data_IF_570979243452
#
_entry.id   IF_570979243452
#
_cell.length_a   1.000
_cell.length_b   1.000
_cell.length_c   1.000
_cell.angle_alpha   90.00
_cell.angle_beta   90.00
_cell.angle_gamma   90.00
#
_symmetry.space_group_name_H-M   'P 1'
#
loop_
_entity.id
_entity.type
_entity.pdbx_description
1 polymer ?
#
# COMPACT_ATOMS: atom_id res chain seq x y z
N UNK A 1 -19.11 -13.09 2.87
CA UNK A 1 -17.82 -12.76 2.46
C UNK A 1 -17.69 -13.59 1.45
N UNK A 2 -16.28 -13.55 0.64
CA UNK A 2 -15.85 -14.38 0.22
C UNK A 2 -14.55 -14.07 0.14
N UNK A 3 -13.49 -14.98 0.62
CA UNK A 3 -12.05 -15.16 0.66
C UNK A 3 -11.20 -16.32 0.36
N UNK A 4 -9.69 -15.95 0.42
CA UNK A 4 -9.12 -17.02 -0.37
C UNK A 4 -8.99 -17.96 0.71
N UNK A 5 -8.36 -19.25 0.41
CA UNK A 5 -7.72 -19.78 1.64
C UNK A 5 -7.00 -19.40 2.59
N UNK A 6 -5.66 -19.11 1.73
CA UNK A 6 -4.56 -18.36 2.66
C UNK A 6 -5.22 -17.51 3.42
N UNK A 7 -6.25 -16.96 3.67
CA UNK A 7 -6.50 -15.68 4.54
C UNK A 7 -7.75 -16.20 5.12
N UNK A 8 -8.29 -17.10 5.18
CA UNK A 8 -9.42 -17.51 5.87
C UNK A 8 -9.23 -16.53 7.34
N UNK A 9 -9.99 -16.28 8.17
CA UNK A 9 -9.91 -15.86 9.67
C UNK A 9 -11.43 -16.78 9.73
N UNK A 10 -11.66 -17.17 11.08
CA UNK A 10 -12.60 -17.81 11.91
C UNK A 10 -13.48 -16.95 12.45
N UNK A 11 -12.96 -16.07 13.04
CA UNK A 11 -14.37 -14.73 13.20
C UNK A 11 -14.54 -14.38 12.30
N UNK A 12 -14.09 -13.39 11.22
CA UNK A 12 -14.41 -13.03 9.59
C UNK A 12 -15.47 -13.97 9.02
N UNK A 13 -15.57 -15.39 9.29
CA UNK A 13 -16.58 -16.38 8.70
C UNK A 13 -17.47 -16.17 10.01
N UNK A 14 -17.59 -16.38 11.11
CA UNK A 14 -18.31 -16.35 12.53
C UNK A 14 -19.21 -14.95 11.89
N UNK A 15 -19.02 -14.01 11.97
CA UNK A 15 -19.68 -12.86 11.82
C UNK A 15 -20.04 -12.77 10.00
N UNK A 16 -20.21 -13.67 9.73
CA UNK A 16 -20.74 -13.37 7.94
C UNK A 16 -21.92 -14.48 7.94
N UNK A 17 -22.82 -13.64 7.58
CA UNK A 17 -24.12 -14.13 7.05
C UNK A 17 -23.84 -15.43 5.90
N UNK A 18 -22.95 -15.16 4.85
CA UNK A 18 -22.65 -15.85 3.70
C UNK A 18 -21.20 -16.11 3.63
N UNK A 19 -20.89 -16.94 3.61
CA UNK A 19 -19.10 -16.79 3.17
C UNK A 19 -18.98 -18.28 2.60
N UNK A 20 -18.11 -18.11 1.80
CA UNK A 20 -16.89 -18.82 0.74
C UNK A 20 -15.47 -18.28 0.88
N UNK A 21 -15.28 -19.62 0.80
CA UNK A 21 -13.85 -19.93 0.21
C UNK A 21 -13.83 -20.00 -1.10
N UNK A 22 -13.06 -19.52 -1.94
CA UNK A 22 -12.87 -18.93 -3.29
C UNK A 22 -11.98 -18.39 -3.98
N UNK A 23 -11.52 -18.23 -5.16
CA UNK A 23 -10.65 -17.26 -5.45
C UNK A 23 -11.07 -16.21 -6.40
N UNK A 24 -11.11 -15.35 -5.12
CA UNK A 24 -12.27 -13.98 -5.61
C UNK A 24 -11.45 -12.82 -6.63
N UNK A 25 -10.50 -13.60 -6.77
CA UNK A 25 -9.30 -12.68 -8.67
C UNK A 25 -10.50 -13.62 -9.49
N UNK A 26 -10.70 -14.52 -9.58
CA UNK A 26 -11.73 -15.08 -10.85
C UNK A 26 -13.37 -14.56 -10.21
N UNK A 27 -13.56 -13.84 -11.54
CA UNK A 27 -14.90 -13.27 -11.71
C UNK A 27 -15.95 -14.70 -12.11
N UNK A 28 -16.04 -15.19 -13.08
CA UNK A 28 -16.83 -16.28 -13.41
C UNK A 28 -16.72 -17.41 -12.52
N UNK A 29 -15.91 -17.64 -11.16
CA UNK A 29 -16.25 -18.48 -10.02
C UNK A 29 -17.17 -17.30 -8.84
N UNK A 30 -16.84 -16.26 -8.65
CA UNK A 30 -17.73 -15.11 -7.28
C UNK A 30 -18.93 -14.97 -8.34
N UNK A 31 -19.32 -14.72 -9.25
CA UNK A 31 -20.13 -14.10 -9.81
C UNK A 31 -21.43 -14.78 -9.94
N UNK A 32 -21.37 -16.01 -9.90
CA UNK A 32 -22.78 -17.38 -9.77
C UNK A 32 -22.80 -17.08 -8.62
N UNK A 33 -22.30 -17.52 -7.45
CA UNK A 33 -22.18 -17.39 -5.99
C UNK A 33 -23.14 -16.16 -5.51
N UNK A 34 -22.19 -14.93 -5.89
CA UNK A 34 -22.42 -13.71 -5.83
C UNK A 34 -24.44 -13.39 -6.26
N UNK A 35 -24.76 -13.59 -7.25
CA UNK A 35 -26.08 -13.92 -8.00
C UNK A 35 -26.58 -14.50 -6.90
N UNK A 36 -26.51 -15.53 -6.62
CA UNK A 36 -27.48 -16.81 -5.57
C UNK A 36 -27.63 -16.34 -4.26
N UNK A 37 -26.54 -15.91 -3.45
CA UNK A 37 -26.26 -14.93 -2.19
C UNK A 37 -28.03 -13.76 -2.86
N UNK A 38 -27.27 -12.67 -3.41
CA UNK A 38 -28.58 -11.80 -3.69
C UNK A 38 -29.77 -11.86 -3.55
N UNK A 39 -30.03 -13.42 -4.42
CA UNK A 39 -31.23 -13.22 -4.97
C UNK A 39 -32.26 -14.19 -3.59
N UNK A 40 -31.12 -14.84 -2.88
CA UNK A 40 -32.05 -15.02 -1.61
C UNK A 40 -31.62 -14.43 -0.29
N UNK A 41 -31.15 -13.95 -0.33
CA UNK A 41 -30.75 -11.93 0.62
C UNK A 41 -30.46 -11.35 0.13
N UNK A 42 -31.10 -10.06 -0.26
CA UNK A 42 -30.74 -9.05 -1.21
C UNK A 42 -29.46 -8.25 -0.33
N UNK A 43 -28.36 -7.75 -1.11
CA UNK A 43 -27.42 -7.25 -0.68
C UNK A 43 -27.43 -5.44 -0.77
N UNK A 44 -27.00 -4.69 -0.44
CA UNK A 44 -26.91 -3.26 -0.73
C UNK A 44 -25.92 -2.20 -1.20
N UNK A 45 -24.84 -3.40 -0.85
CA UNK A 45 -23.76 -2.97 -1.79
C UNK A 45 -22.87 -4.01 -1.96
N UNK A 46 -22.05 -4.07 -2.61
CA UNK A 46 -20.75 -4.85 -2.72
C UNK A 46 -19.26 -4.16 -3.34
N UNK A 47 -18.58 -4.32 -1.96
CA UNK A 47 -17.08 -3.62 -2.11
C UNK A 47 -15.90 -4.60 -2.01
N UNK A 48 -14.71 -3.91 -1.94
CA UNK A 48 -14.05 -4.66 -1.26
C UNK A 48 -12.55 -3.18 -0.92
N UNK A 49 -12.17 -3.71 -0.02
CA UNK A 49 -10.93 -2.83 0.79
C UNK A 49 -9.71 -3.71 0.15
N UNK A 50 -9.49 -4.29 -0.58
CA UNK A 50 -8.50 -5.54 -0.67
C UNK A 50 -7.64 -5.42 -2.24
N UNK A 51 -6.76 -4.79 -2.49
CA UNK A 51 -6.41 -4.83 -3.99
C UNK A 51 -6.75 -5.64 -4.98
N UNK A 52 -6.51 -6.98 -4.54
CA UNK A 52 -6.88 -7.89 -5.85
C UNK A 52 -8.61 -8.32 -6.01
N UNK A 53 -9.34 -7.92 -4.78
CA UNK A 53 -10.55 -7.70 -4.64
C UNK A 53 -11.64 -6.20 -5.34
N UNK A 54 -10.38 -5.84 -5.95
CA UNK A 54 -11.60 -3.92 -5.94
C UNK A 54 -12.46 -4.24 -7.56
N UNK A 55 -11.40 -4.89 -8.46
CA UNK A 55 -11.94 -5.16 -9.93
C UNK A 55 -13.22 -6.07 -9.90
N UNK A 56 -13.07 -7.59 -9.13
CA UNK A 56 -14.13 -8.31 -9.14
C UNK A 56 -15.15 -7.99 -8.50
N UNK A 57 -15.59 -6.82 -7.32
CA UNK A 57 -16.31 -6.74 -6.53
C UNK A 57 -17.40 -5.15 -7.25
N UNK A 58 -16.39 -4.54 -7.96
CA UNK A 58 -16.38 -3.72 -8.87
C UNK A 58 -17.99 -4.17 -10.02
N UNK A 59 -16.93 -4.85 -10.67
CA UNK A 59 -18.01 -6.31 -11.57
C UNK A 59 -19.27 -6.54 -10.92
N UNK A 60 -18.87 -7.19 -10.09
CA UNK A 60 -20.30 -8.06 -9.58
C UNK A 60 -21.19 -6.67 -9.35
N UNK A 61 -21.04 -5.66 -8.06
CA UNK A 61 -21.78 -4.42 -8.15
C UNK A 61 -22.16 -4.21 -9.13
N UNK A 62 -21.67 -3.54 -10.58
CA UNK A 62 -22.69 -3.20 -11.72
C UNK A 62 -23.35 -4.36 -11.93
N UNK A 63 -22.95 -5.75 -11.91
CA UNK A 63 -24.10 -6.82 -12.79
C UNK A 63 -25.35 -6.87 -12.00
N UNK A 64 -25.29 -6.24 -10.24
CA UNK A 64 -26.74 -6.26 -9.71
C UNK A 64 -27.07 -5.29 -9.53
N UNK A 65 -26.67 -4.07 -10.15
CA UNK A 65 -26.85 -2.85 -10.28
C UNK A 65 -27.27 -2.25 -9.06
N UNK A 66 -25.50 -2.72 -8.30
CA UNK A 66 -25.67 -1.99 -6.76
C UNK A 66 -24.27 -1.43 -6.56
N UNK A 67 -24.44 -0.03 -5.90
CA UNK A 67 -23.53 0.80 -5.25
C UNK A 67 -22.21 0.17 -5.03
N UNK A 68 -20.78 0.32 -5.12
CA UNK A 68 -20.03 -0.66 -5.01
C UNK A 68 -18.67 0.66 -5.26
N UNK A 69 -17.26 0.13 -5.72
CA UNK A 69 -16.05 0.82 -5.66
C UNK A 69 -16.38 1.20 -7.47
N UNK A 70 -15.46 1.87 -7.76
CA UNK A 70 -15.65 3.11 -9.26
C UNK A 70 -14.82 2.22 -10.08
N UNK A 71 -15.30 1.20 -10.28
CA UNK A 71 -14.57 0.35 -11.71
C UNK A 71 -13.80 1.16 -12.31
N UNK A 72 -13.87 2.63 -13.12
CA UNK A 72 -12.80 3.18 -13.91
C UNK A 72 -11.67 3.42 -13.21
N UNK A 73 -12.10 4.00 -12.05
CA UNK A 73 -10.81 4.21 -11.50
C UNK A 73 -9.69 3.17 -10.74
N UNK A 74 -10.83 2.47 -10.73
CA UNK A 74 -9.92 1.11 -9.89
C UNK A 74 -9.00 0.15 -11.07
N UNK A 75 -9.58 0.64 -12.51
CA UNK A 75 -8.94 0.48 -13.92
C UNK A 75 -7.95 0.96 -14.37
N UNK A 76 -7.88 2.33 -13.94
CA UNK A 76 -6.64 3.53 -13.90
C UNK A 76 -6.21 3.48 -13.28
N UNK A 77 -5.52 2.79 -11.93
CA UNK A 77 -5.00 2.66 -10.79
C UNK A 77 -4.32 1.23 -10.94
N UNK A 78 -4.67 0.08 -11.62
CA UNK A 78 -4.27 -1.19 -11.23
C UNK A 78 -3.40 -1.70 -11.66
N UNK A 79 -3.29 -0.70 -12.92
CA UNK A 79 -2.00 -1.03 -14.15
C UNK A 79 -0.92 0.23 -13.89
N UNK A 80 0.19 -0.15 -12.99
CA UNK A 80 1.56 0.76 -13.18
C UNK A 80 1.76 1.64 -14.40
N UNK A 81 1.79 1.00 -15.57
CA UNK A 81 2.17 1.14 -16.93
C UNK A 81 0.64 2.44 -17.70
N UNK A 82 -0.43 2.15 -17.58
CA UNK A 82 -1.42 2.97 -18.04
C UNK A 82 -1.78 3.82 -16.48
N UNK A 83 -1.48 4.00 -15.66
CA UNK A 83 -1.40 5.18 -14.55
C UNK A 83 -0.15 5.80 -15.03
N UNK A 84 1.03 5.33 -15.37
CA UNK A 84 1.86 6.16 -16.08
C UNK A 84 1.67 7.08 -17.37
N UNK A 85 1.43 6.38 -18.25
CA UNK A 85 0.94 6.60 -19.55
C UNK A 85 -0.19 7.83 -19.29
N UNK A 86 -0.80 7.95 -18.69
CA UNK A 86 -1.95 8.56 -18.60
C UNK A 86 -2.02 9.85 -17.56
N UNK A 87 -0.99 9.79 -16.87
CA UNK A 87 -0.06 11.29 -16.00
C UNK A 87 0.55 11.71 -17.09
N UNK A 88 1.56 10.95 -17.84
CA UNK A 88 2.01 12.02 -18.76
C UNK A 88 1.55 12.44 -19.48
N UNK A 89 0.82 11.70 -20.29
CA UNK A 89 -0.24 12.19 -21.65
C UNK A 89 -1.18 13.25 -20.91
N UNK A 90 -1.06 13.84 -19.54
CA UNK A 90 -1.62 15.08 -19.30
C UNK A 90 -0.79 15.88 -18.46
N UNK A 91 0.38 15.74 -18.34
CA UNK A 91 1.07 16.78 -17.88
C UNK A 91 1.17 16.52 -16.60
N UNK A 92 0.44 15.75 -15.65
CA UNK A 92 0.03 15.88 -14.10
C UNK A 92 1.48 15.31 -13.27
N UNK A 93 1.91 14.60 -14.09
CA UNK A 93 3.31 14.15 -13.09
C UNK A 93 4.39 13.27 -14.27
N UNK A 94 4.71 14.45 -14.45
CA UNK A 94 5.84 13.47 -15.72
C UNK A 94 7.08 13.19 -15.10
N UNK A 95 7.04 11.74 -15.77
CA UNK A 95 8.35 10.73 -15.49
C UNK A 95 8.62 9.91 -16.67
N UNK A 96 9.76 9.83 -17.15
CA UNK A 96 10.41 9.20 -18.29
C UNK A 96 10.20 8.26 -18.06
N UNK A 97 9.85 7.20 -19.09
CA UNK A 97 9.32 5.56 -18.95
C UNK A 97 9.36 5.05 -19.91
N UNK A 98 9.60 3.62 -19.93
CA UNK A 98 9.87 2.68 -21.13
C UNK A 98 8.66 1.23 -20.83
N UNK A 99 7.60 0.71 -21.73
CA UNK A 99 7.38 -0.59 -21.32
C UNK A 99 8.65 -1.75 -22.18
N UNK A 100 8.74 -2.57 -21.41
CA UNK A 100 10.32 -3.10 -22.62
C UNK A 100 9.44 -4.16 -22.49
N UNK A 101 9.77 -5.33 -23.47
CA UNK A 101 9.30 -6.75 -23.79
C UNK A 101 11.03 -7.79 -23.43
N UNK A 102 11.75 -7.20 -23.31
CA UNK A 102 13.19 -7.59 -23.42
C UNK A 102 14.08 -6.55 -23.01
N UNK A 103 15.29 -7.37 -22.07
CA UNK A 103 16.36 -6.74 -21.12
C UNK A 103 17.03 -5.36 -22.39
N UNK A 104 17.43 -5.98 -23.58
CA UNK A 104 17.96 -4.66 -25.17
C UNK A 104 16.78 -3.61 -24.37
N UNK A 105 15.73 -3.46 -24.57
CA UNK A 105 14.73 -2.54 -24.45
C UNK A 105 14.57 -1.44 -23.72
N UNK A 106 15.39 -1.92 -21.97
CA UNK A 106 15.53 -1.39 -20.79
C UNK A 106 16.97 -0.81 -21.14
N UNK A 107 17.57 -1.47 -21.65
CA UNK A 107 19.52 -1.23 -21.68
C UNK A 107 19.43 -0.10 -22.53
N UNK A 108 18.38 0.15 -23.63
CA UNK A 108 18.89 1.25 -24.70
C UNK A 108 17.96 2.55 -23.68
N UNK A 109 16.85 2.39 -23.22
CA UNK A 109 16.58 3.32 -22.21
C UNK A 109 17.21 3.76 -21.15
N UNK A 110 18.16 3.11 -20.55
CA UNK A 110 18.84 3.49 -19.51
C UNK A 110 20.22 4.31 -20.25
N UNK A 111 20.59 4.39 -21.34
CA UNK A 111 21.04 4.29 -22.06
C UNK A 111 21.03 6.13 -22.46
N UNK A 112 19.74 5.85 -22.67
CA UNK A 112 19.26 7.68 -23.18
C UNK A 112 18.82 8.50 -21.97
N UNK A 113 18.75 7.82 -20.75
CA UNK A 113 18.93 8.71 -19.12
C UNK A 113 20.05 8.96 -19.02
N UNK A 114 21.36 8.84 -19.78
CA UNK A 114 22.42 9.18 -19.44
C UNK A 114 23.46 9.10 -18.16
N UNK A 115 22.97 8.21 -17.44
CA UNK A 115 23.48 7.59 -16.08
C UNK A 115 22.62 7.58 -15.19
N UNK A 116 21.54 8.03 -15.10
CA UNK A 116 19.98 8.22 -14.44
C UNK A 116 19.94 6.72 -13.98
N UNK A 117 19.49 6.64 -12.34
CA UNK A 117 19.25 5.25 -12.50
C UNK A 117 17.72 4.73 -13.04
N UNK A 118 17.52 3.37 -12.64
CA UNK A 118 15.76 3.11 -13.51
C UNK A 118 15.18 2.51 -12.28
N UNK A 119 14.15 2.00 -12.53
CA UNK A 119 12.95 1.28 -11.53
C UNK A 119 12.41 0.32 -12.28
N UNK A 120 12.67 -0.72 -12.23
CA UNK A 120 12.21 -2.17 -13.02
C UNK A 120 11.10 -2.17 -11.65
N UNK A 121 10.01 -2.85 -12.59
CA UNK A 121 8.54 -3.17 -12.04
C UNK A 121 7.95 -4.17 -12.67
N UNK A 122 7.40 -5.00 -12.54
CA UNK A 122 6.39 -5.46 -13.17
C UNK A 122 4.38 -4.01 -13.13
N UNK A 123 3.58 -4.49 -14.11
CA UNK A 123 2.85 -3.67 -14.15
C UNK A 123 1.69 -3.56 -13.49
N UNK A 124 1.68 -5.02 -12.56
CA UNK A 124 0.86 -4.92 -11.28
C UNK A 124 1.39 -5.75 -10.85
N UNK A 125 0.62 -5.39 -8.92
CA UNK A 125 1.29 -5.99 -8.20
C UNK A 125 1.40 -4.97 -7.23
N UNK A 126 2.08 -5.35 -5.94
CA UNK A 126 1.90 -4.82 -4.31
C UNK A 126 3.03 -5.48 -3.57
N UNK A 127 3.24 -5.06 -2.57
CA UNK A 127 4.21 -5.53 -1.69
C UNK A 127 5.89 -5.50 -1.91
N UNK A 128 5.77 -4.41 -2.97
CA UNK A 128 7.53 -3.98 -3.36
C UNK A 128 8.17 -5.46 -4.26
N UNK A 129 7.14 -6.56 -4.30
CA UNK A 129 7.24 -7.63 -5.39
C UNK A 129 8.09 -7.34 -6.75
N UNK A 130 8.86 -7.90 -7.01
CA UNK A 130 9.80 -7.60 -8.26
C UNK A 130 10.22 -6.06 -8.57
N UNK A 131 10.10 -5.28 -7.45
CA UNK A 131 10.73 -3.92 -8.04
C UNK A 131 11.94 -3.71 -7.64
N UNK A 132 12.93 -2.98 -8.28
CA UNK A 132 14.56 -2.97 -8.25
C UNK A 132 14.86 -1.84 -9.07
N UNK A 133 15.42 -1.11 -7.66
CA UNK A 133 16.52 0.39 -8.65
C UNK A 133 17.56 -0.82 -9.35
N UNK A 134 17.83 -0.34 -10.87
CA UNK A 134 18.90 -0.47 -11.60
C UNK A 134 19.73 0.26 -12.00
N UNK A 135 21.07 0.50 -11.45
CA UNK A 135 22.37 1.35 -11.75
C UNK A 135 23.18 1.08 -12.97
N UNK A 136 23.12 0.06 -13.39
CA UNK A 136 24.13 -0.84 -13.98
C UNK A 136 23.68 -1.88 -14.84
N UNK A 137 24.07 -1.73 -15.91
CA UNK A 137 23.52 -3.11 -17.03
C UNK A 137 24.17 -4.72 -16.20
N UNK A 138 25.13 -4.92 -15.63
CA UNK A 138 25.14 -6.07 -14.76
C UNK A 138 24.38 -6.35 -13.42
N UNK A 139 23.64 -5.30 -13.23
CA UNK A 139 22.33 -5.21 -12.09
C UNK A 139 20.87 -6.05 -13.25
N UNK A 140 20.91 -5.57 -14.00
CA UNK A 140 19.75 -4.71 -15.02
C UNK A 140 19.30 -6.84 -15.57
N UNK A 141 20.57 -7.76 -16.05
CA UNK A 141 20.26 -9.09 -16.24
C UNK A 141 19.65 -10.02 -15.41
N UNK A 142 19.92 -9.71 -13.88
CA UNK A 142 19.70 -10.10 -12.59
C UNK A 142 18.45 -9.96 -12.07
N UNK A 143 17.92 -8.95 -12.66
CA UNK A 143 17.07 -7.95 -11.20
C UNK A 143 15.42 -8.53 -12.63
N UNK A 144 16.12 -8.40 -14.24
CA UNK A 144 15.23 -8.80 -14.90
C UNK A 144 14.26 -10.01 -14.54
N UNK A 145 15.43 -11.32 -14.59
CA UNK A 145 14.86 -12.53 -14.81
C UNK A 145 14.02 -12.82 -13.37
N UNK A 146 14.43 -11.91 -12.46
CA UNK A 146 13.81 -11.81 -11.11
C UNK A 146 12.03 -11.07 -10.95
N UNK A 147 12.13 -9.98 -11.93
CA UNK A 147 11.23 -9.50 -12.26
C UNK A 147 10.46 -10.18 -12.87
N UNK A 148 10.67 -10.81 -14.01
CA UNK A 148 9.64 -11.45 -14.70
C UNK A 148 8.76 -12.53 -14.40
N UNK A 149 8.94 -12.84 -12.84
CA UNK A 149 8.77 -14.03 -12.30
C UNK A 149 7.21 -13.45 -11.76
N UNK A 150 6.75 -11.96 -12.13
CA UNK A 150 5.65 -11.40 -11.25
C UNK A 150 5.07 -10.76 -12.31
N UNK A 151 5.57 -10.88 -13.58
CA UNK A 151 4.55 -10.41 -14.73
C UNK A 151 4.71 -11.49 -15.85
N UNK A 152 3.13 -11.57 -16.04
CA UNK A 152 3.34 -12.20 -17.51
C UNK A 152 2.96 -11.51 -18.58
N UNK A 153 3.97 -10.79 -19.60
CA UNK A 153 4.19 -9.97 -20.57
C UNK A 153 5.54 -8.23 -20.32
N UNK A 154 5.24 -7.73 -20.80
CA UNK A 154 6.30 -6.46 -20.81
C UNK A 154 6.23 -5.96 -19.26
N UNK A 155 7.46 -5.49 -18.68
CA UNK A 155 7.79 -4.99 -17.85
C UNK A 155 8.20 -3.10 -18.00
N UNK A 156 7.37 -2.66 -16.91
CA UNK A 156 7.37 -0.94 -16.95
C UNK A 156 9.23 -0.36 -16.39
N UNK A 157 9.07 0.16 -16.77
CA UNK A 157 11.10 0.85 -16.53
C UNK A 157 10.98 2.33 -16.41
N UNK A 158 11.03 2.60 -15.13
CA UNK A 158 10.83 4.22 -14.84
C UNK A 158 12.34 5.19 -14.25
N UNK A 159 12.62 6.28 -15.02
CA UNK A 159 13.37 6.86 -14.24
C UNK A 159 13.48 7.05 -12.85
N UNK A 160 14.47 6.59 -12.18
CA UNK A 160 14.65 6.80 -10.45
C UNK A 160 14.34 8.09 -9.95
N UNK A 161 13.15 8.47 -9.58
CA UNK A 161 12.64 9.39 -9.07
C UNK A 161 13.64 9.41 -7.73
N UNK A 162 14.71 10.47 -7.32
CA UNK A 162 15.31 10.87 -5.99
C UNK A 162 14.53 12.21 -4.67
N UNK A 163 14.41 11.44 -3.80
CA UNK A 163 13.71 12.29 -2.77
C UNK A 163 12.67 11.46 -1.82
N UNK A 164 12.94 11.99 -0.77
CA UNK A 164 11.80 11.40 0.29
C UNK A 164 10.42 10.51 -0.06
N UNK A 165 9.95 9.77 0.40
CA UNK A 165 8.70 8.97 -0.33
C UNK A 165 7.48 9.45 0.13
N UNK A 166 6.69 9.29 0.29
CA UNK A 166 5.22 9.72 0.98
C UNK A 166 4.07 8.71 0.11
N UNK A 167 2.96 8.67 1.23
CA UNK A 167 1.65 8.54 0.61
C UNK A 167 1.25 9.16 1.06
N UNK A 168 -0.32 9.46 0.48
CA UNK A 168 -1.34 10.38 1.05
C UNK A 168 -2.50 9.63 0.84
N UNK A 169 -3.35 9.39 1.83
CA UNK A 169 -4.73 8.77 2.11
C UNK A 169 -5.71 9.81 2.32
N UNK A 170 -6.67 9.51 0.95
CA UNK A 170 -7.43 10.22 0.59
C UNK A 170 -8.84 10.05 0.81
N UNK A 171 -9.93 10.45 0.54
CA UNK A 171 -11.30 9.92 0.73
C UNK A 171 -11.99 10.36 -0.40
N UNK A 172 -12.92 10.33 -1.10
CA UNK A 172 -13.83 10.64 -2.06
C UNK A 172 -15.38 10.60 -1.78
N UNK A 173 -16.33 11.62 -1.81
CA UNK A 173 -17.88 10.95 -1.65
C UNK A 173 -18.03 11.99 -3.12
N UNK A 174 -19.00 11.40 -3.90
CA UNK A 174 -19.45 12.32 -5.18
C UNK A 174 -18.74 12.80 -5.92
N UNK A 175 -17.30 11.96 -6.12
CA UNK A 175 -16.10 13.23 -6.95
C UNK A 175 -15.97 14.13 -6.19
N UNK A 176 -15.94 14.62 -4.61
CA UNK A 176 -15.49 15.62 -4.00
C UNK A 176 -14.20 14.83 -3.21
N UNK A 177 -13.12 15.31 -3.28
CA UNK A 177 -11.77 14.84 -2.70
C UNK A 177 -11.28 15.31 -1.08
N UNK A 178 -10.92 14.10 -0.29
CA UNK A 178 -10.52 15.10 0.61
C UNK A 178 -9.23 14.22 1.02
N UNK A 179 -8.57 15.16 1.37
CA UNK A 179 -6.58 14.62 1.58
C UNK A 179 -7.27 14.38 3.43
N UNK A 180 -7.23 13.06 3.87
CA UNK A 180 -7.18 12.46 5.02
C UNK A 180 -6.19 12.84 6.38
N UNK A 181 -4.75 12.79 5.20
CA UNK A 181 -3.45 12.63 5.78
C UNK A 181 -2.13 12.58 4.73
N UNK A 182 -1.14 12.78 5.10
CA UNK A 182 -0.14 12.56 4.23
C UNK A 182 0.78 11.78 5.80
N UNK A 183 1.58 10.44 4.41
CA UNK A 183 2.25 9.58 5.66
C UNK A 183 3.77 9.79 4.62
N UNK A 184 4.66 9.72 6.00
CA UNK A 184 6.09 9.95 5.87
C UNK A 184 6.54 8.44 5.53
N UNK A 185 6.82 7.73 4.59
CA UNK A 185 7.62 6.41 4.37
C UNK A 185 8.91 6.16 5.18
N UNK A 186 9.28 5.27 5.06
CA UNK A 186 10.66 5.19 5.76
C UNK A 186 10.88 3.86 5.29
N UNK A 187 11.85 3.76 3.94
CA UNK A 187 11.78 2.31 3.20
C UNK A 187 13.55 2.34 2.71
N UNK A 188 13.58 0.77 2.14
CA UNK A 188 15.20 0.84 2.21
C UNK A 188 15.32 1.46 0.50
N UNK A 189 16.73 1.32 0.33
CA UNK A 189 16.69 1.87 -0.76
C UNK A 189 17.08 0.75 -1.94
N UNK A 190 18.24 -0.30 -1.96
CA UNK A 190 18.50 -1.34 -2.02
C UNK A 190 17.96 -2.87 -1.24
N UNK A 191 17.95 -3.65 -1.55
CA UNK A 191 17.61 -4.29 -2.77
C UNK A 191 16.75 -3.85 -3.43
N UNK A 192 15.29 -3.62 -3.09
CA UNK A 192 14.01 -3.32 -3.71
C UNK A 192 13.43 -2.43 -2.06
N UNK A 193 12.59 -1.93 -2.42
CA UNK A 193 11.76 -0.47 -1.64
C UNK A 193 11.13 -0.93 -0.50
N UNK A 194 11.67 -1.53 0.04
CA UNK A 194 10.59 -2.50 1.17
C UNK A 194 10.76 -1.39 2.70
N UNK A 195 9.57 -1.35 2.88
CA UNK A 195 8.86 -0.12 4.16
C UNK A 195 9.57 -0.75 5.85
N UNK A 196 10.07 0.39 5.88
CA UNK A 196 10.87 -0.07 7.64
C UNK A 196 9.77 0.56 8.53
N UNK A 197 9.14 1.69 8.24
CA UNK A 197 8.28 1.99 9.08
C UNK A 197 7.43 3.39 8.48
N UNK A 198 6.61 4.15 8.66
CA UNK A 198 5.86 5.00 8.73
C UNK A 198 5.40 6.05 9.65
N UNK A 199 5.24 7.44 9.23
CA UNK A 199 4.68 7.98 10.65
C UNK A 199 3.89 8.95 9.75
N UNK A 200 2.88 9.94 10.35
CA UNK A 200 1.72 10.72 10.42
C UNK A 200 1.64 11.92 11.87
N UNK A 201 1.09 12.56 11.50
CA UNK A 201 1.36 12.85 9.94
C UNK A 201 2.59 13.61 9.34
N UNK A 202 3.03 13.43 7.92
CA UNK A 202 4.25 13.51 7.40
C UNK A 202 4.99 15.18 8.11
N UNK A 203 6.06 15.04 7.85
CA UNK A 203 6.82 16.19 8.22
C UNK A 203 7.09 17.54 7.24
N UNK A 204 6.46 18.03 6.77
CA UNK A 204 6.39 18.90 5.53
C UNK A 204 6.51 20.41 5.42
N UNK A 205 6.94 21.29 4.62
CA UNK A 205 6.69 22.35 4.54
C UNK A 205 5.65 22.71 4.48
N UNK A 206 4.85 23.89 4.97
CA UNK A 206 4.30 24.25 4.10
C UNK A 206 3.62 24.50 2.25
N UNK A 207 4.76 24.42 1.80
CA UNK A 207 4.63 24.70 0.46
C UNK A 207 4.73 23.50 -0.21
N UNK A 208 5.37 22.41 0.06
CA UNK A 208 5.51 20.69 -0.12
C UNK A 208 4.06 20.12 0.01
N UNK A 209 3.34 20.72 1.05
CA UNK A 209 2.46 20.09 1.41
C UNK A 209 1.00 20.52 0.20
N UNK A 210 1.05 21.71 0.30
CA UNK A 210 0.28 22.29 -0.67
C UNK A 210 0.70 21.81 -2.33
N UNK A 211 1.66 21.56 -2.54
CA UNK A 211 1.79 20.75 -3.98
C UNK A 211 1.39 19.46 -3.82
N UNK A 212 2.06 18.30 -3.11
CA UNK A 212 1.09 17.28 -2.86
C UNK A 212 -0.33 17.26 -2.64
N UNK A 213 -0.93 18.43 -1.99
CA UNK A 213 -2.36 18.25 -2.13
C UNK A 213 -3.25 18.75 -3.63
N UNK A 214 -2.50 19.56 -3.96
CA UNK A 214 -2.88 19.87 -5.58
C UNK A 214 -2.75 18.36 -6.79
N UNK A 215 -1.35 18.02 -6.53
CA UNK A 215 -1.30 16.99 -7.16
C UNK A 215 -2.09 15.62 -7.28
N UNK A 216 -2.81 15.72 -5.98
CA UNK A 216 -3.62 14.44 -5.60
C UNK A 216 -4.85 14.63 -5.90
N UNK A 217 -5.44 16.15 -5.62
CA UNK A 217 -6.58 16.53 -6.27
C UNK A 217 -6.41 16.37 -7.56
N UNK A 218 -6.36 16.81 -8.41
CA UNK A 218 -5.70 16.63 -9.85
C UNK A 218 -5.66 15.33 -10.41
N UNK A 219 -5.04 14.25 -9.65
CA UNK A 219 -4.91 12.80 -9.76
C UNK A 219 -5.87 12.06 -9.57
N UNK A 220 -6.66 12.55 -8.35
CA UNK A 220 -8.13 11.96 -7.89
C UNK A 220 -9.18 12.19 -9.33
N UNK A 221 -9.59 13.51 -9.78
CA UNK A 221 -10.44 14.06 -10.54
C UNK A 221 -9.40 13.32 -12.08
N UNK A 222 -8.22 13.00 -12.56
CA UNK A 222 -7.89 12.30 -13.46
C UNK A 222 -8.52 10.81 -13.84
N UNK A 223 -8.16 10.17 -12.68
CA UNK A 223 -8.48 8.81 -12.69
C UNK A 223 -10.18 8.58 -12.63
N UNK A 224 -10.96 9.85 -12.02
CA UNK A 224 -12.34 10.07 -11.86
C UNK A 224 -13.17 9.43 -10.75
N UNK A 225 -12.23 9.26 -9.80
CA UNK A 225 -12.38 8.98 -8.68
C UNK A 225 -13.35 9.58 -7.47
N UNK A 226 -14.56 8.44 -7.38
CA UNK A 226 -16.35 9.47 -7.04
C UNK A 226 -16.32 9.00 -5.72
N UNK A 227 -15.75 7.89 -5.28
CA UNK A 227 -16.48 7.01 -3.52
C UNK A 227 -15.55 6.17 -3.14
N UNK A 228 -14.99 6.14 -2.07
CA UNK A 228 -13.98 5.58 -1.36
C UNK A 228 -12.90 5.96 -0.70
N UNK A 229 -11.88 5.49 -0.37
CA UNK A 229 -10.12 5.63 -0.32
C UNK A 229 -9.22 5.39 -1.53
N UNK A 230 -8.90 6.33 -1.33
CA UNK A 230 -7.22 6.07 -2.57
C UNK A 230 -6.25 6.14 -1.13
N UNK A 231 -5.53 5.19 -1.77
CA UNK A 231 -3.99 5.40 -1.25
C UNK A 231 -2.91 5.65 -2.68
N UNK A 232 -2.12 6.78 -2.35
CA UNK A 232 -1.14 7.50 -3.83
C UNK A 232 0.20 7.53 -3.03
N UNK A 233 0.32 6.45 -3.33
CA UNK A 233 2.66 6.94 -3.01
C UNK A 233 3.07 7.90 -4.23
N UNK A 234 4.06 8.53 -3.91
CA UNK A 234 4.85 10.07 -4.15
C UNK A 234 6.17 9.94 -3.66
N UNK A 235 7.03 10.63 -4.66
CA UNK A 235 8.33 11.24 -4.01
C UNK A 235 8.53 12.71 -4.22
N UNK A 236 8.84 13.12 -3.40
CA UNK A 236 9.15 14.63 -2.75
C UNK A 236 10.65 14.91 -3.77
N UNK A 237 10.37 15.11 -5.39
CA UNK A 237 11.64 15.41 -5.86
C UNK A 237 12.00 17.37 -5.49
N UNK A 238 13.32 17.39 -6.31
CA UNK A 238 13.43 18.82 -6.34
C UNK A 238 12.76 19.93 -7.37
N UNK A 239 12.20 18.92 -8.56
CA UNK A 239 10.98 19.65 -9.22
C UNK A 239 9.58 19.62 -8.69
N UNK A 240 9.26 19.14 -7.38
CA UNK A 240 8.03 18.82 -6.89
C UNK A 240 7.63 17.73 -6.51
N UNK A 241 6.29 16.93 -6.33
CA UNK A 241 5.96 15.80 -5.91
C UNK A 241 5.59 15.27 -7.22
N UNK A 242 6.03 13.60 -7.54
CA UNK A 242 6.01 12.86 -8.59
C UNK A 242 5.19 11.95 -8.18
N UNK A 243 4.33 11.21 -8.56
CA UNK A 243 3.46 10.23 -8.54
C UNK A 243 4.40 8.89 -8.86
N UNK A 244 3.95 8.13 -7.62
CA UNK A 244 4.52 6.92 -8.27
C UNK A 244 3.76 6.02 -8.77
N UNK A 245 2.63 5.28 -7.50
CA UNK A 245 1.51 4.58 -8.07
C UNK A 245 0.31 4.84 -7.08
N UNK A 246 -0.87 4.24 -7.50
CA UNK A 246 -2.34 4.90 -6.84
C UNK A 246 -2.99 3.38 -6.42
N UNK A 247 -3.65 3.19 -5.70
CA UNK A 247 -4.55 2.57 -4.93
C UNK A 247 -6.03 2.76 -4.84
N UNK A 248 -7.06 2.64 -5.12
CA UNK A 248 -8.90 2.71 -4.82
C UNK A 248 -8.82 2.25 -3.54
N UNK A 249 -7.91 2.09 -2.53
CA UNK A 249 -8.36 1.28 -1.27
C UNK A 249 -7.79 1.89 -0.22
N UNK A 250 -7.57 1.78 1.34
CA UNK A 250 -7.11 2.27 2.10
C UNK A 250 -5.64 1.77 2.35
N UNK A 251 -4.74 2.45 2.25
CA UNK A 251 -3.00 2.29 2.72
C UNK A 251 -3.17 1.24 3.55
N UNK A 252 -1.97 0.20 2.74
CA UNK A 252 -1.36 -1.35 3.60
C UNK A 252 -0.90 -1.03 4.84
N UNK A 253 0.19 -1.71 5.35
CA UNK A 253 0.83 -1.68 6.13
C UNK A 253 0.43 -0.56 7.62
N UNK A 254 -0.80 -0.88 8.20
CA UNK A 254 -1.48 -0.33 9.06
C UNK A 254 -1.85 1.26 8.72
N UNK A 255 -1.70 1.91 7.80
CA UNK A 255 -1.44 3.62 7.35
C UNK A 255 -2.84 4.05 8.04
N UNK A 256 -3.77 3.09 7.19
CA UNK A 256 -5.26 3.22 7.88
C UNK A 256 -5.44 3.57 9.01
N UNK A 257 -5.16 2.80 9.89
CA UNK A 257 -4.91 2.68 11.18
C UNK A 257 -4.56 3.96 12.29
N UNK A 258 -2.94 4.45 11.16
CA UNK A 258 -2.79 5.89 11.46
C UNK A 258 -3.85 6.79 11.20
N UNK A 259 -4.21 6.29 10.13
CA UNK A 259 -5.05 8.19 9.31
C UNK A 259 -5.85 7.92 10.54
N UNK A 260 -6.69 6.95 10.69
CA UNK A 260 -7.85 6.91 11.91
C UNK A 260 -7.63 7.61 13.13
N UNK A 261 -6.59 7.05 13.94
CA UNK A 261 -5.35 7.97 14.87
C UNK A 261 -5.17 9.71 14.81
N UNK A 262 -4.85 9.59 13.62
CA UNK A 262 -4.33 10.91 13.27
C UNK A 262 -5.91 12.02 13.09
N UNK A 263 -6.46 11.67 12.44
CA UNK A 263 -7.16 12.09 11.16
C UNK A 263 -8.84 12.09 12.46
N UNK A 264 -8.92 10.72 12.62
CA UNK A 264 -10.24 10.57 13.21
C UNK A 264 -11.58 9.80 11.90
N UNK A 265 -10.99 10.20 10.92
CA UNK A 265 -11.38 9.50 9.55
C UNK A 265 -11.32 7.93 9.41
N UNK A 266 -12.28 6.85 10.05
CA UNK A 266 -12.87 5.55 9.13
C UNK A 266 -12.96 5.52 7.90
N UNK A 267 -11.63 5.49 6.82
CA UNK A 267 -12.19 5.38 5.90
C UNK A 267 -13.27 4.53 5.10
N UNK A 268 -12.86 3.14 5.40
CA UNK A 268 -13.81 2.23 5.38
C UNK A 268 -15.40 2.63 6.11
N UNK A 269 -15.75 2.62 7.47
CA UNK A 269 -16.77 2.86 7.71
C UNK A 269 -17.70 4.21 7.10
N UNK A 270 -16.71 5.03 6.75
CA UNK A 270 -17.29 6.52 6.10
C UNK A 270 -17.53 5.92 4.68
N UNK A 271 -16.70 5.53 4.03
CA UNK A 271 -17.10 4.86 2.58
C UNK A 271 -18.32 4.13 2.78
N UNK A 272 -18.57 3.22 3.43
CA UNK A 272 -19.84 2.14 3.68
C UNK A 272 -21.14 3.24 4.12
N UNK A 273 -21.22 3.89 4.80
CA UNK A 273 -22.04 4.95 5.36
C UNK A 273 -22.26 5.49 4.34
N UNK A 274 -21.44 6.07 2.97
CA UNK A 274 -21.94 7.26 2.02
C UNK A 274 -22.36 5.55 1.33
N UNK A 275 -22.12 4.76 0.98
CA UNK A 275 -22.70 3.84 0.07
C UNK A 275 -23.79 3.21 0.28
N UNK A 276 -24.25 3.70 1.54
CA UNK A 276 -25.73 2.97 1.77
C UNK A 276 -26.29 4.47 2.48
N UNK A 277 -25.93 5.07 1.93
CA UNK A 277 -27.03 6.49 2.73
C UNK A 277 -27.11 6.80 4.18
N UNK A 278 -26.28 6.50 5.50
CA UNK A 278 -26.13 6.53 6.44
C UNK A 278 -25.59 7.16 6.82
N UNK A 279 -25.97 8.00 8.39
CA UNK A 279 -25.45 9.23 8.85
C UNK A 279 -23.48 8.47 9.15
N UNK A 280 -22.56 9.60 8.75
CA UNK A 280 -21.35 9.44 8.40
C UNK A 280 -21.03 9.36 10.17
N UNK A 281 -20.02 8.75 10.13
CA UNK A 281 -18.99 8.36 11.73
C UNK A 281 -18.70 9.62 12.62
N UNK A 282 -18.80 9.84 13.60
CA UNK A 282 -18.35 11.16 13.88
C UNK A 282 -16.72 11.12 13.66
N UNK A 283 -15.73 11.99 13.79
CA UNK A 283 -14.44 12.14 13.32
C UNK A 283 -13.95 12.78 14.67
N UNK A 284 -13.32 11.52 15.60
CA UNK A 284 -12.64 11.83 16.66
C UNK A 284 -10.88 11.27 16.86
N UNK A 285 -10.36 12.58 16.48
CA UNK A 285 -8.85 12.04 16.51
C UNK A 285 -8.32 11.47 17.82
N UNK A 286 -7.42 10.27 17.76
CA UNK A 286 -7.32 9.76 19.25
C UNK A 286 -5.81 10.60 19.74
N UNK A 287 -4.85 11.07 18.69
CA UNK A 287 -3.42 11.02 19.33
C UNK A 287 -2.95 12.33 18.03
N UNK A 288 -2.67 13.47 18.15
CA UNK A 288 -1.68 14.22 17.44
C UNK A 288 -1.13 13.80 16.47
N UNK A 289 -0.18 12.37 16.43
CA UNK A 289 0.88 12.01 15.91
C UNK A 289 0.71 9.99 16.02
N UNK A 290 0.83 9.21 15.12
CA UNK A 290 1.66 8.04 15.54
C UNK A 290 2.33 7.30 14.00
N UNK A 291 3.10 6.71 14.67
CA UNK A 291 4.20 5.94 13.92
C UNK A 291 3.77 4.11 13.91
N UNK A 292 4.53 3.93 12.92
CA UNK A 292 4.79 2.21 12.80
C UNK A 292 5.79 2.02 12.96
N UNK A 293 6.55 1.08 13.48
CA UNK A 293 8.14 0.35 12.85
C UNK A 293 8.34 -0.69 12.89
N UNK A 294 9.03 -1.45 11.78
CA UNK A 294 8.62 -3.16 11.23
C UNK A 294 10.14 -3.51 12.29
N UNK A 295 9.71 -4.94 12.26
CA UNK A 295 10.79 -5.86 12.69
C UNK A 295 11.39 -6.35 11.32
N UNK A 296 12.70 -5.65 10.92
CA UNK A 296 13.42 -6.38 9.39
C UNK A 296 14.55 -7.11 10.32
N UNK A 297 14.33 -8.60 10.77
CA UNK A 297 15.82 -9.48 10.33
C UNK A 297 15.89 -10.35 9.20
N UNK A 298 17.02 -10.39 8.84
CA UNK A 298 16.96 -11.06 7.66
C UNK A 298 18.59 -12.33 7.91
N UNK A 299 18.70 -12.72 7.06
CA UNK A 299 19.85 -14.15 6.90
C UNK A 299 20.61 -14.02 8.50
N UNK A 300 19.59 -15.33 9.33
CA UNK A 300 19.96 -15.47 10.69
C UNK A 300 19.09 -16.66 10.91
N UNK A 301 19.67 -16.91 12.09
CA UNK A 301 19.24 -18.15 12.73
C UNK A 301 18.06 -17.49 13.64
N UNK A 302 17.15 -17.64 14.87
CA UNK A 302 16.45 -17.00 15.90
C UNK A 302 17.08 -17.57 17.03
N UNK A 303 18.02 -17.06 18.01
CA UNK A 303 18.18 -17.71 19.16
C UNK A 303 17.66 -17.97 20.44
N UNK A 304 17.12 -16.81 20.57
CA UNK A 304 16.00 -15.84 21.28
C UNK A 304 14.73 -14.22 21.33
N UNK A 305 14.43 -14.21 21.92
CA UNK A 305 13.37 -13.24 21.85
C UNK A 305 13.19 -12.71 22.69
N UNK A 306 13.49 -11.49 23.70
CA UNK A 306 13.14 -11.18 24.97
C UNK A 306 12.59 -9.62 24.72
N UNK A 307 12.20 -9.00 25.80
CA UNK A 307 11.61 -8.00 25.84
C UNK A 307 10.43 -7.49 25.47
N UNK A 308 9.56 -8.45 24.82
CA UNK A 308 8.50 -8.06 24.34
C UNK A 308 7.30 -7.42 25.44
N UNK A 309 6.94 -8.15 26.66
CA UNK A 309 6.13 -7.89 27.51
C UNK A 309 6.39 -6.55 27.76
N UNK A 310 8.01 -5.71 27.96
CA UNK A 310 8.26 -4.07 28.30
C UNK A 310 8.25 -3.34 27.25
N UNK A 311 8.18 -3.86 25.77
CA UNK A 311 7.90 -3.13 24.43
C UNK A 311 6.37 -2.78 24.45
N UNK A 312 5.48 -3.81 25.01
CA UNK A 312 3.83 -3.49 25.08
C UNK A 312 3.90 -2.98 25.97
N UNK A 313 4.46 -2.77 27.03
CA UNK A 313 4.31 -1.37 28.14
C UNK A 313 4.80 0.00 28.10
N UNK A 314 5.86 0.19 27.03
CA UNK A 314 6.22 1.38 26.53
C UNK A 314 5.62 2.48 26.37
N UNK A 315 5.94 3.86 26.58
CA UNK A 315 5.12 5.15 26.51
C UNK A 315 5.02 5.17 24.89
N UNK A 316 3.23 5.34 25.06
CA UNK A 316 2.65 5.43 23.26
C UNK A 316 2.53 4.12 22.52
N UNK A 317 3.11 2.82 23.20
CA UNK A 317 2.23 1.89 22.37
C UNK A 317 0.84 1.46 22.69
N UNK A 318 0.64 1.56 21.34
CA UNK A 318 -1.12 1.16 21.19
C UNK A 318 -0.93 -0.03 20.88
N UNK A 319 0.17 -0.69 20.11
CA UNK A 319 0.08 -2.16 19.40
C UNK A 319 1.10 -2.55 19.11
N UNK A 320 1.90 -3.98 19.69
CA UNK A 320 2.91 -4.17 19.07
C UNK A 320 2.62 -6.20 18.76
N UNK A 321 3.31 -6.13 17.62
CA UNK A 321 3.05 -8.07 16.92
C UNK A 321 4.38 -8.31 16.50
N UNK A 322 4.79 -9.11 16.96
CA UNK A 322 6.28 -9.67 17.03
C UNK A 322 6.19 -11.48 16.66
N UNK A 323 6.23 -11.92 15.33
CA UNK A 323 6.22 -13.44 14.91
C UNK A 323 7.75 -14.29 15.09
N UNK A 324 8.65 -13.22 15.69
CA UNK A 324 9.86 -13.93 15.93
C UNK A 324 9.70 -14.90 16.85
N UNK A 325 10.34 -16.00 16.29
CA UNK A 325 10.33 -17.22 17.45
C UNK A 325 11.34 -17.67 17.62
N UNK A 326 12.43 -18.58 18.90
CA UNK A 326 13.46 -19.65 18.63
C UNK A 326 13.28 -20.41 17.65
N UNK A 327 14.39 -20.96 17.07
CA UNK A 327 14.65 -21.84 15.65
C UNK A 327 14.24 -21.07 14.36
N UNK A 328 13.60 -20.35 14.15
CA UNK A 328 12.60 -20.18 13.06
C UNK A 328 14.71 -19.39 12.30
N UNK A 329 14.49 -19.37 11.18
CA UNK A 329 15.33 -19.46 10.08
C UNK A 329 14.48 -18.33 9.55
N UNK A 330 15.32 -17.37 9.25
CA UNK A 330 14.98 -15.88 8.72
C UNK A 330 15.90 -15.88 7.20
N UNK A 331 15.13 -15.69 6.06
CA UNK A 331 15.65 -15.61 4.70
C UNK A 331 16.12 -14.19 4.78
N UNK A 332 16.30 -13.51 3.29
CA UNK A 332 16.52 -12.42 3.05
C UNK A 332 15.32 -11.50 2.91
N UNK A 333 15.41 -10.38 3.04
CA UNK A 333 14.63 -9.17 3.39
C UNK A 333 14.51 -9.18 2.09
N UNK A 334 13.27 -9.75 1.01
CA UNK A 334 13.34 -9.63 -0.18
C UNK A 334 12.07 -9.00 -0.47
N UNK A 335 10.51 -8.41 0.35
CA UNK A 335 9.44 -7.69 -0.01
C UNK A 335 8.96 -7.52 1.51
N UNK A 336 7.88 -6.82 1.63
CA UNK A 336 7.04 -6.47 2.62
C UNK A 336 6.35 -7.78 3.71
N UNK A 337 6.51 -8.75 2.78
CA UNK A 337 6.04 -9.96 3.72
C UNK A 337 7.15 -11.06 4.23
N UNK A 338 8.03 -10.56 3.98
CA UNK A 338 9.56 -10.88 5.21
C UNK A 338 9.98 -10.11 6.44
N UNK A 339 9.00 -9.27 6.51
CA UNK A 339 9.27 -8.33 8.14
C UNK A 339 8.38 -9.61 9.10
N UNK A 340 8.59 -9.04 9.84
CA UNK A 340 8.30 -10.28 11.40
C UNK A 340 7.62 -9.22 12.37
N UNK A 341 6.54 -8.22 12.09
CA UNK A 341 5.65 -7.59 12.79
C UNK A 341 6.09 -6.59 12.63
N UNK A 342 5.44 -5.85 13.88
CA UNK A 342 5.77 -4.16 14.06
C UNK A 342 5.35 -3.95 15.61
N UNK A 343 5.65 -2.65 15.61
CA UNK A 343 4.60 -1.67 16.75
C UNK A 343 4.44 -0.48 16.57
N UNK A 344 3.62 0.05 16.51
CA UNK A 344 2.46 0.93 16.36
C UNK A 344 2.45 2.01 17.77
N UNK A 345 3.31 3.26 17.85
CA UNK A 345 2.51 4.33 18.68
C UNK A 345 2.32 5.65 18.51
N UNK A 346 1.64 5.90 19.91
CA UNK A 346 1.08 7.80 19.59
C UNK A 346 1.89 8.36 19.81
N UNK A 347 2.32 9.33 19.83
CA UNK A 347 2.89 10.60 20.24
C UNK A 347 2.09 12.23 20.64
N UNK A 348 2.81 12.97 20.96
CA UNK A 348 1.69 14.16 21.34
C UNK A 348 2.71 15.04 20.22
N UNK A 349 3.46 14.19 19.12
CA UNK A 349 3.92 15.22 17.48
C UNK A 349 5.02 13.85 16.75
N UNK A 350 4.75 14.19 15.53
CA UNK A 350 5.18 13.05 14.85
C UNK A 350 6.82 12.30 15.42
N UNK A 351 8.08 13.28 15.78
CA UNK A 351 8.89 13.17 16.55
C UNK A 351 9.02 12.06 17.47
N UNK A 352 8.11 12.69 18.90
CA UNK A 352 7.55 11.89 20.17
C UNK A 352 7.09 10.29 19.31
N UNK A 353 6.01 10.46 18.83
CA UNK A 353 5.43 9.29 17.65
C UNK A 353 6.81 7.99 17.35
N UNK A 354 7.53 8.79 16.71
CA UNK A 354 8.55 8.01 15.66
C UNK A 354 9.64 7.22 16.90
N UNK A 355 10.26 8.69 17.83
CA UNK A 355 10.70 7.95 19.33
C UNK A 355 10.23 6.86 20.15
N UNK A 356 9.23 6.88 20.55
CA UNK A 356 8.43 5.71 21.28
C UNK A 356 8.56 4.82 20.25
N UNK A 357 8.06 4.72 18.98
CA UNK A 357 8.16 3.55 18.69
C UNK A 357 9.28 3.16 17.99
N UNK A 358 10.36 3.02 17.66
CA UNK A 358 12.17 3.12 17.66
C UNK A 358 12.37 2.52 19.22
N UNK A 359 12.43 3.40 19.67
CA UNK A 359 12.33 2.61 21.65
C UNK A 359 11.20 1.75 21.98
N UNK A 360 10.17 1.31 21.23
CA UNK A 360 9.54 0.46 21.99
C UNK A 360 10.39 -1.27 20.88
N UNK A 361 10.49 -0.85 19.57
CA UNK A 361 10.88 -1.77 18.54
C UNK A 361 11.94 -2.52 18.86
N UNK A 362 13.24 -1.61 19.37
CA UNK A 362 14.55 -1.53 20.21
C UNK A 362 14.39 -2.23 21.76
N UNK A 363 13.64 -2.54 22.29
CA UNK A 363 13.64 -3.00 23.47
C UNK A 363 12.79 -4.77 23.20
N UNK A 364 12.39 -4.73 22.13
CA UNK A 364 12.25 -6.65 21.72
C UNK A 364 13.94 -6.63 20.89
N UNK A 365 14.62 -8.05 22.16
CA UNK A 365 16.17 -7.87 21.59
C UNK A 365 15.84 -9.53 21.24
N UNK A 366 16.16 -9.59 20.01
CA UNK A 366 16.79 -10.76 19.43
C UNK A 366 17.92 -11.34 19.20
N UNK A 367 18.07 -12.58 19.70
CA UNK A 367 19.48 -12.93 19.87
C UNK A 367 19.68 -14.14 18.54
N UNK A 368 20.64 -13.32 17.66
CA UNK A 368 20.68 -14.52 16.76
C UNK A 368 22.13 -14.43 16.02
N UNK A 369 22.14 -15.86 15.23
CA UNK A 369 23.38 -15.98 14.37
C UNK A 369 23.15 -15.77 12.73
N UNK A 370 23.88 -15.29 12.01
CA UNK A 370 24.00 -15.51 10.75
C UNK A 370 24.03 -16.50 10.34
N UNK A 371 23.15 -16.53 9.13
CA UNK A 371 22.85 -18.16 8.47
C UNK A 371 24.17 -17.90 7.59
N UNK A 372 25.63 -18.78 7.37
CA UNK A 372 26.41 -19.37 7.11
C UNK A 372 26.40 -19.17 5.23
#
# INVERSE_FOLDING_TARGET
MIQIPERVDEQQAAGARHYAVLDYTRLDRILPVVRAWHAADPFDAVVSFTEYGLEPASRCAIELGLPGDNLTAVLRTRDKTRTRELLNRRGLSTVRHRICEQPSDAREFMAELAGVPVVLKPPAGGLSEGVFLVETEAQLAERWSWTCRFADGPLLVEEFLTGPEYSVESISRDGKHEVAVVTEKLTTTTPGFIELGHQQPARLTPADRAGIDELTHAFLGLIEQRTGPVHTELRLTPSGPRLIEAQTRVGGDQIWELCERVSGIDMIAETLAHLLDLPVPARTPVAPAAAIRFFCYENALVRGVRGRAEAQRAPGVVRLQCTLRPGQRLGPLSSSNSRQGYVICDGTDTEDAVRNAETARDLVRVDREPLG
#
